data_IF_218041249716
#
_entry.id   IF_218041249716
#
_cell.length_a   1.000
_cell.length_b   1.000
_cell.length_c   1.000
_cell.angle_alpha   90.00
_cell.angle_beta   90.00
_cell.angle_gamma   90.00
#
_symmetry.space_group_name_H-M   'P 1'
#
loop_
_entity.id
_entity.type
_entity.pdbx_description
1 polymer ?
#
# COMPACT_ATOMS: atom_id res chain seq x y z
N UNK A 1 7.64 10.83 -20.73
CA UNK A 1 7.40 12.66 -20.10
C UNK A 1 7.00 12.11 -19.10
N UNK A 2 8.07 13.15 -17.67
CA UNK A 2 7.46 13.04 -16.24
C UNK A 2 6.17 14.00 -16.41
N UNK A 3 5.73 13.59 -15.30
CA UNK A 3 4.66 15.17 -14.52
C UNK A 3 5.47 16.06 -14.07
N UNK A 4 5.03 17.41 -14.99
CA UNK A 4 6.00 18.42 -14.37
C UNK A 4 5.78 18.95 -12.43
N UNK A 5 4.92 18.30 -11.79
CA UNK A 5 4.63 18.48 -10.25
C UNK A 5 5.91 18.48 -9.63
N UNK A 6 6.06 19.03 -8.82
CA UNK A 6 7.23 19.32 -8.05
C UNK A 6 8.24 18.03 -6.91
N UNK A 7 6.46 17.53 -6.62
CA UNK A 7 7.06 15.91 -6.15
C UNK A 7 7.45 15.02 -6.90
N UNK A 8 7.46 14.64 -8.12
CA UNK A 8 7.46 14.22 -9.20
C UNK A 8 9.38 14.49 -9.58
N UNK A 9 9.58 15.28 -9.97
CA UNK A 9 11.04 16.16 -9.70
C UNK A 9 11.80 15.59 -8.78
N UNK A 10 11.40 16.08 -7.42
CA UNK A 10 12.19 15.58 -6.01
C UNK A 10 12.07 14.14 -6.27
N UNK A 11 11.24 13.30 -6.72
CA UNK A 11 11.56 11.95 -6.74
C UNK A 11 12.72 11.63 -7.89
N UNK A 12 13.06 12.07 -8.90
CA UNK A 12 13.72 11.62 -9.75
C UNK A 12 15.35 12.19 -9.46
N UNK A 13 15.08 13.21 -8.67
CA UNK A 13 16.26 14.07 -8.09
C UNK A 13 17.11 13.02 -7.62
N UNK A 14 16.01 12.22 -6.42
CA UNK A 14 16.86 10.81 -5.16
C UNK A 14 16.76 10.00 -6.19
N UNK A 15 16.36 9.17 -6.85
CA UNK A 15 15.78 8.14 -7.61
C UNK A 15 16.80 7.70 -8.60
N UNK A 16 16.75 8.69 -9.41
CA UNK A 16 17.79 8.84 -10.83
C UNK A 16 17.36 7.75 -11.25
N UNK A 17 18.27 6.96 -11.95
CA UNK A 17 17.60 5.75 -12.97
C UNK A 17 16.57 4.74 -12.44
N UNK A 18 16.43 4.99 -11.01
CA UNK A 18 15.45 4.01 -10.42
C UNK A 18 13.91 4.43 -10.91
N UNK A 19 13.74 6.23 -10.43
CA UNK A 19 12.64 6.70 -11.02
C UNK A 19 12.27 6.27 -12.27
N UNK A 20 13.65 6.39 -13.58
CA UNK A 20 13.11 6.52 -15.13
C UNK A 20 12.43 4.72 -15.10
N UNK A 21 12.31 3.98 -14.31
CA UNK A 21 11.75 2.61 -14.26
C UNK A 21 10.56 2.90 -13.96
N UNK A 22 10.26 3.70 -13.75
CA UNK A 22 9.07 3.81 -13.01
C UNK A 22 7.65 3.91 -13.66
N UNK A 23 7.90 3.00 -14.94
CA UNK A 23 6.39 3.09 -15.92
C UNK A 23 5.62 1.59 -15.36
N UNK A 24 5.13 1.87 -14.20
CA UNK A 24 4.02 0.97 -13.53
C UNK A 24 2.46 1.40 -13.15
N UNK A 25 1.95 0.75 -13.33
CA UNK A 25 0.25 1.56 -13.12
C UNK A 25 -0.10 0.39 -11.85
N UNK A 26 -0.73 1.14 -11.17
CA UNK A 26 -0.96 0.10 -9.70
C UNK A 26 -3.14 0.82 -9.73
N UNK A 27 -3.63 -0.10 -9.05
CA UNK A 27 -5.17 0.29 -8.53
C UNK A 27 -4.94 0.60 -7.50
N UNK A 28 -5.66 1.05 -6.37
CA UNK A 28 -5.35 1.28 -5.14
C UNK A 28 -6.73 1.57 -4.83
N UNK A 29 -7.28 1.30 -3.71
CA UNK A 29 -8.77 0.56 -3.18
C UNK A 29 -8.48 1.50 -1.44
N UNK A 30 -9.26 2.90 -1.67
CA UNK A 30 -9.50 3.37 -0.23
C UNK A 30 -10.98 2.51 0.59
N UNK A 31 -10.82 2.33 1.64
CA UNK A 31 -11.75 1.56 2.12
C UNK A 31 -12.22 2.28 3.50
N UNK A 32 -13.11 3.24 3.93
CA UNK A 32 -13.57 3.92 4.60
C UNK A 32 -13.65 3.32 6.08
N UNK A 33 -12.81 3.79 7.53
CA UNK A 33 -12.86 3.46 8.73
C UNK A 33 -13.49 4.58 9.57
N UNK A 34 -13.66 5.49 9.04
CA UNK A 34 -14.06 6.36 10.08
C UNK A 34 -12.87 7.07 10.73
N UNK A 35 -13.14 7.67 11.98
CA UNK A 35 -11.72 8.30 13.17
C UNK A 35 -11.12 7.46 13.57
N UNK A 36 -11.96 6.72 13.87
CA UNK A 36 -11.06 5.07 15.05
C UNK A 36 -9.82 4.77 14.49
N UNK A 37 -8.47 5.50 14.40
CA UNK A 37 -7.08 5.20 14.13
C UNK A 37 -6.49 3.72 14.41
N UNK A 38 -7.28 2.92 15.67
CA UNK A 38 -6.76 1.58 16.15
C UNK A 38 -6.83 0.95 15.68
N UNK A 39 -8.60 1.15 14.61
CA UNK A 39 -9.77 -0.03 13.88
C UNK A 39 -8.55 -0.03 12.41
N UNK A 40 -7.67 1.43 12.40
CA UNK A 40 -7.13 0.98 10.76
C UNK A 40 -6.05 -0.17 11.24
N UNK A 41 -5.36 0.15 12.13
CA UNK A 41 -4.13 -0.64 12.18
C UNK A 41 -4.86 -2.07 12.51
N UNK A 42 -5.43 -2.39 13.51
CA UNK A 42 -6.08 -3.56 13.16
C UNK A 42 -6.55 -4.67 11.83
N UNK A 43 -7.21 -3.33 11.39
CA UNK A 43 -7.62 -4.36 9.87
C UNK A 43 -6.50 -4.20 8.64
N UNK A 44 -5.33 -3.54 8.93
CA UNK A 44 -4.48 -3.34 8.63
C UNK A 44 -3.59 -4.79 8.45
N UNK A 45 -3.41 -5.00 9.95
CA UNK A 45 -2.62 -6.17 10.08
C UNK A 45 -3.00 -7.63 9.77
N UNK A 46 -4.92 -7.68 9.79
CA UNK A 46 -5.21 -8.58 9.20
C UNK A 46 -5.73 -8.48 7.91
N UNK A 47 -5.50 -8.06 6.85
CA UNK A 47 -5.28 -7.56 5.54
C UNK A 47 -4.16 -8.08 4.77
N UNK A 48 -2.99 -8.33 5.76
CA UNK A 48 -1.54 -8.62 5.02
C UNK A 48 -2.11 -9.70 4.62
N UNK A 49 -2.53 -10.98 5.41
CA UNK A 49 -2.74 -12.52 4.66
C UNK A 49 -3.39 -12.26 3.70
N UNK A 50 -4.66 -11.32 3.06
CA UNK A 50 -5.27 -11.31 2.00
C UNK A 50 -4.75 -10.73 0.56
N UNK A 51 -3.07 -9.63 0.88
CA UNK A 51 -2.33 -9.16 -0.18
C UNK A 51 -1.84 -9.96 -1.26
N UNK A 52 -1.56 -11.46 -1.08
CA UNK A 52 -1.34 -11.91 -1.73
C UNK A 52 -2.20 -13.00 -2.87
N UNK A 53 -3.68 -13.14 -2.34
CA UNK A 53 -4.88 -13.26 -2.90
C UNK A 53 -5.34 -12.41 -3.34
N UNK A 54 -5.40 -10.94 -3.65
CA UNK A 54 -5.73 -9.76 -4.43
C UNK A 54 -4.74 -9.76 -5.38
N UNK A 55 -3.15 -9.62 -4.97
CA UNK A 55 -2.38 -9.90 -6.04
C UNK A 55 -2.63 -10.22 -7.18
N UNK A 56 -2.76 -11.83 -6.94
CA UNK A 56 -3.39 -12.96 -7.49
C UNK A 56 -4.32 -12.80 -8.64
N UNK A 57 -5.29 -11.94 -8.12
CA UNK A 57 -6.36 -11.77 -8.81
C UNK A 57 -6.24 -10.33 -9.33
N UNK A 58 -5.57 -9.39 -9.34
CA UNK A 58 -5.19 -8.73 -10.21
C UNK A 58 -3.88 -8.37 -11.49
N UNK A 59 -3.54 -9.59 -11.51
CA UNK A 59 -2.49 -9.37 -12.50
C UNK A 59 -2.61 -9.02 -13.53
N UNK A 60 -1.88 -8.11 -14.32
CA UNK A 60 -1.97 -7.74 -15.38
C UNK A 60 -0.77 -6.78 -16.23
N UNK A 61 0.61 -7.72 -15.29
CA UNK A 61 1.73 -6.74 -16.35
C UNK A 61 2.58 -7.94 -16.37
N UNK A 62 2.32 -8.96 -17.20
CA UNK A 62 3.09 -9.57 -18.05
C UNK A 62 4.68 -9.54 -18.72
N UNK A 63 4.58 -8.06 -19.03
CA UNK A 63 5.52 -7.69 -20.01
C UNK A 63 5.92 -6.50 -19.26
N UNK A 64 7.61 -6.39 -19.75
CA UNK A 64 8.09 -5.20 -19.49
C UNK A 64 9.76 -4.66 -20.48
N UNK A 65 9.46 -3.89 -20.92
CA UNK A 65 10.46 -3.25 -21.96
C UNK A 65 10.33 -3.86 -23.24
N UNK A 66 8.82 -4.59 -23.80
CA UNK A 66 8.58 -5.23 -24.92
C UNK A 66 8.95 -6.95 -24.76
N UNK A 67 9.50 -7.01 -23.59
CA UNK A 67 10.06 -8.86 -23.41
C UNK A 67 8.48 -9.58 -22.57
N UNK A 68 8.27 -10.63 -22.65
CA UNK A 68 7.68 -11.63 -21.80
C UNK A 68 8.58 -11.84 -20.61
N UNK A 69 8.12 -11.16 -19.44
CA UNK A 69 9.11 -11.75 -18.13
C UNK A 69 9.02 -13.12 -17.30
N UNK A 70 7.91 -14.02 -17.98
CA UNK A 70 7.88 -14.77 -16.93
C UNK A 70 6.79 -14.96 -15.65
N UNK A 71 6.57 -13.67 -15.44
CA UNK A 71 6.02 -13.62 -14.62
C UNK A 71 4.39 -12.74 -14.80
N UNK A 72 3.20 -13.20 -14.21
CA UNK A 72 2.16 -11.77 -14.16
C UNK A 72 1.65 -10.99 -13.67
N UNK A 73 2.73 -10.13 -12.90
CA UNK A 73 2.73 -9.24 -11.63
C UNK A 73 4.31 -8.98 -12.22
N UNK A 74 4.89 -7.59 -13.10
CA UNK A 74 5.91 -7.53 -13.12
C UNK A 74 5.92 -6.41 -12.66
N UNK A 75 5.15 -5.52 -12.33
CA UNK A 75 5.11 -4.03 -11.47
C UNK A 75 5.02 -4.37 -10.29
N UNK A 76 5.07 -6.02 -9.66
CA UNK A 76 5.43 -5.90 -8.20
C UNK A 76 7.13 -5.90 -7.69
N UNK A 77 7.99 -6.47 -9.25
CA UNK A 77 8.72 -6.58 -9.00
C UNK A 77 9.51 -4.87 -8.92
N UNK A 78 9.19 -4.17 -9.89
CA UNK A 78 9.84 -2.77 -10.23
C UNK A 78 9.00 -1.96 -9.10
N UNK A 79 8.12 -2.12 -8.22
CA UNK A 79 8.05 -1.57 -7.25
C UNK A 79 8.66 -1.97 -6.21
N UNK A 80 9.17 -2.85 -5.65
CA UNK A 80 9.80 -3.09 -4.66
C UNK A 80 11.10 -2.90 -4.66
N UNK A 81 11.61 -2.13 -5.96
CA UNK A 81 13.12 -1.36 -6.05
C UNK A 81 13.04 -0.49 -5.34
N UNK A 82 11.55 0.23 -5.20
CA UNK A 82 11.41 1.45 -4.39
C UNK A 82 11.58 1.23 -2.57
N UNK A 83 12.13 2.49 -1.92
CA UNK A 83 12.06 2.60 -0.46
C UNK A 83 10.81 2.20 -0.12
N UNK A 84 10.68 1.83 1.23
CA UNK A 84 9.59 1.76 2.30
C UNK A 84 8.15 0.98 1.36
N UNK A 85 8.75 0.18 0.68
CA UNK A 85 7.54 -0.56 0.10
C UNK A 85 7.18 -1.93 0.19
N UNK A 86 6.89 -2.66 -0.30
CA UNK A 86 5.98 -4.15 0.16
C UNK A 86 5.58 -4.88 1.63
N UNK A 87 5.00 -5.83 1.91
CA UNK A 87 4.03 -5.77 3.07
C UNK A 87 4.50 -5.21 4.32
N UNK A 88 3.71 -4.04 5.31
CA UNK A 88 4.07 -3.60 6.42
C UNK A 88 4.50 -4.35 7.62
N UNK A 89 4.73 -4.09 8.67
CA UNK A 89 5.05 -4.78 9.74
C UNK A 89 3.84 -5.30 10.86
N UNK A 90 3.40 -5.43 11.21
CA UNK A 90 2.03 -5.58 12.46
C UNK A 90 2.61 -4.60 13.18
N UNK A 91 1.33 -4.01 13.61
CA UNK A 91 2.03 -2.95 14.30
C UNK A 91 0.70 -3.41 15.50
N UNK A 92 1.51 -2.96 16.68
CA UNK A 92 0.36 -3.65 17.93
C UNK A 92 -1.00 -2.58 18.72
N UNK A 93 -0.49 -0.95 18.63
CA UNK A 93 -1.03 0.34 18.33
C UNK A 93 -0.88 1.09 17.31
N UNK A 94 -2.19 1.93 17.06
CA UNK A 94 -1.44 2.71 16.27
C UNK A 94 -0.47 4.23 17.04
N UNK A 95 -0.24 4.24 18.26
CA UNK A 95 0.75 5.08 18.67
C UNK A 95 2.06 4.16 18.41
N UNK A 96 2.53 2.77 18.23
CA UNK A 96 3.98 2.06 17.79
C UNK A 96 3.49 2.74 16.26
N UNK A 97 2.55 2.66 15.58
CA UNK A 97 2.68 2.99 14.08
C UNK A 97 3.25 4.39 13.91
N UNK A 98 2.79 5.31 14.86
CA UNK A 98 3.45 6.59 14.86
C UNK A 98 4.45 7.01 15.68
N UNK A 99 5.23 6.17 16.38
CA UNK A 99 6.47 5.89 16.33
C UNK A 99 7.14 5.50 15.58
N UNK A 100 6.70 4.70 15.03
CA UNK A 100 7.70 4.17 13.66
C UNK A 100 8.05 5.19 12.58
N UNK A 101 6.49 6.12 12.70
CA UNK A 101 6.52 7.15 11.75
C UNK A 101 7.47 8.45 11.88
N UNK A 102 7.98 8.80 12.84
CA UNK A 102 8.66 9.68 13.76
C UNK A 102 9.84 9.12 13.59
N UNK A 103 10.19 7.66 13.92
CA UNK A 103 11.59 7.28 13.50
C UNK A 103 12.16 7.23 12.25
N UNK A 104 11.04 7.28 11.23
CA UNK A 104 11.56 7.46 9.43
C UNK A 104 12.19 9.20 9.63
N UNK A 105 10.80 10.05 10.26
CA UNK A 105 11.37 11.28 9.90
C UNK A 105 12.82 11.26 10.93
N UNK A 106 13.30 11.22 11.81
CA UNK A 106 13.85 11.42 12.51
C UNK A 106 15.22 10.94 11.82
N UNK A 107 15.31 9.78 11.23
CA UNK A 107 16.53 9.44 10.61
C UNK A 107 16.52 9.79 9.02
N UNK A 108 16.10 11.20 8.98
CA UNK A 108 15.51 11.72 7.21
C UNK A 108 15.22 10.85 6.26
N UNK A 109 14.49 9.71 6.70
CA UNK A 109 14.50 8.95 5.44
C UNK A 109 13.15 9.22 5.14
N UNK A 110 12.18 9.79 5.17
CA UNK A 110 10.84 10.63 4.64
C UNK A 110 11.08 11.91 5.23
N UNK A 111 10.49 12.86 4.55
CA UNK A 111 10.48 14.39 4.94
C UNK A 111 9.52 14.67 5.47
N UNK A 112 9.54 16.03 6.27
CA UNK A 112 8.30 16.53 6.90
C UNK A 112 7.20 16.99 5.97
N UNK A 113 5.74 16.96 6.27
CA UNK A 113 4.62 17.84 5.63
C UNK A 113 5.17 19.02 5.98
N UNK A 114 4.05 19.75 4.85
CA UNK A 114 4.13 21.28 5.30
C UNK A 114 3.81 21.56 6.88
N UNK A 115 3.06 21.18 7.72
CA UNK A 115 2.87 21.00 8.80
C UNK A 115 4.38 20.77 9.79
N UNK A 116 5.60 20.77 9.23
CA UNK A 116 6.55 19.97 10.25
C UNK A 116 6.63 18.56 10.81
N UNK A 117 5.48 18.04 10.16
CA UNK A 117 5.27 16.37 10.80
C UNK A 117 5.98 15.41 9.80
N UNK A 118 6.58 14.59 10.09
CA UNK A 118 7.24 13.17 9.18
C UNK A 118 5.94 12.90 7.92
N UNK A 119 6.26 12.80 6.91
CA UNK A 119 5.04 12.70 5.98
C UNK A 119 4.97 11.11 5.52
N UNK A 120 4.08 10.50 6.70
CA UNK A 120 3.42 9.26 6.52
C UNK A 120 3.11 9.22 4.47
N UNK A 121 2.84 9.58 3.65
CA UNK A 121 2.33 9.57 2.21
C UNK A 121 3.39 8.98 1.41
N UNK A 122 4.98 9.04 1.93
CA UNK A 122 5.67 8.48 1.29
C UNK A 122 6.40 7.05 1.97
N UNK A 123 5.39 6.36 3.21
CA UNK A 123 5.48 5.18 3.10
C UNK A 123 4.58 4.50 1.92
N UNK A 124 4.94 3.85 1.24
CA UNK A 124 4.40 3.04 0.26
C UNK A 124 3.74 1.59 -0.02
N UNK A 125 3.74 1.27 1.02
CA UNK A 125 3.54 -0.24 1.63
C UNK A 125 2.28 -0.71 1.11
N UNK A 126 2.65 -2.14 0.84
CA UNK A 126 1.33 -2.63 -0.09
C UNK A 126 -0.30 -2.33 0.90
N UNK A 127 -0.51 -2.29 1.64
CA UNK A 127 -1.67 -1.80 2.64
C UNK A 127 -1.24 -0.83 3.63
N UNK A 128 -2.36 0.24 3.59
CA UNK A 128 -1.48 1.27 4.65
C UNK A 128 -2.63 2.05 5.57
N UNK A 129 -2.10 2.38 6.66
CA UNK A 129 -3.55 3.80 7.03
C UNK A 129 -3.33 4.91 6.25
N UNK A 130 -4.14 5.50 5.53
CA UNK A 130 -3.74 6.63 4.97
C UNK A 130 -3.55 8.01 5.84
N UNK A 131 -2.56 8.68 5.92
CA UNK A 131 -2.92 9.47 7.26
C UNK A 131 -3.65 10.87 6.83
N UNK A 132 -3.94 11.03 6.18
CA UNK A 132 -5.11 12.00 5.64
C UNK A 132 -6.62 11.96 5.79
N UNK A 133 -6.85 10.66 4.97
CA UNK A 133 -8.35 10.10 4.67
C UNK A 133 -8.76 8.95 5.83
N UNK A 134 -9.53 8.81 6.27
CA UNK A 134 -10.14 7.69 7.11
C UNK A 134 -9.96 6.70 6.80
N UNK A 135 -9.08 6.18 6.22
CA UNK A 135 -9.32 4.85 5.10
C UNK A 135 -8.19 4.37 5.49
N UNK A 136 -8.50 3.02 5.39
CA UNK A 136 -7.19 1.98 4.79
C UNK A 136 -7.25 1.89 3.24
N UNK A 137 -6.07 2.46 2.80
CA UNK A 137 -5.43 2.06 1.51
C UNK A 137 -4.81 0.66 0.71
N UNK A 138 -5.32 0.32 -0.23
CA UNK A 138 -4.71 -1.14 -0.73
C UNK A 138 -4.22 -0.97 -1.60
N UNK A 139 -3.16 -1.71 -2.13
CA UNK A 139 -2.37 -0.59 -2.93
C UNK A 139 -1.32 -2.09 -3.94
N UNK A 140 -1.33 -3.24 -3.44
CA UNK A 140 -0.61 -4.30 -3.88
C UNK A 140 -1.52 -4.30 -5.40
N UNK A 141 -2.01 -4.28 -6.11
CA UNK A 141 -3.19 -4.70 -7.24
C UNK A 141 -2.53 -4.10 -8.46
N UNK A 142 -2.03 -4.75 -9.31
CA UNK A 142 -2.12 -4.14 -10.66
C UNK A 142 -3.61 -3.27 -11.41
N UNK A 143 -3.21 -2.18 -12.70
CA UNK A 143 -3.86 -1.59 -12.65
C UNK A 143 -4.90 -2.75 -13.69
N UNK A 144 -6.04 -2.99 -13.71
CA UNK A 144 -7.44 -3.79 -14.35
C UNK A 144 -7.45 -3.55 -15.55
N UNK A 145 -7.19 -4.13 -16.51
CA UNK A 145 -7.59 -4.20 -18.05
C UNK A 145 -9.20 -3.77 -18.46
N UNK A 146 -9.78 -4.19 -17.59
CA UNK A 146 -11.46 -3.93 -18.01
C UNK A 146 -12.15 -3.21 -16.46
N UNK A 147 -13.04 -2.61 -16.59
CA UNK A 147 -13.54 -1.78 -15.21
C UNK A 147 -14.61 -2.55 -14.68
N UNK A 148 -15.08 -3.68 -15.03
CA UNK A 148 -15.75 -4.73 -14.25
C UNK A 148 -14.92 -4.94 -13.60
N UNK A 149 -13.57 -5.75 -14.08
CA UNK A 149 -12.95 -6.08 -13.11
C UNK A 149 -12.22 -5.51 -12.00
N UNK A 150 -11.98 -4.06 -11.96
CA UNK A 150 -11.73 -3.61 -11.21
C UNK A 150 -12.66 -3.25 -10.31
N UNK A 151 -13.87 -2.88 -10.64
CA UNK A 151 -15.11 -2.82 -9.76
C UNK A 151 -15.50 -4.25 -8.74
N UNK A 152 -15.09 -5.48 -9.55
CA UNK A 152 -15.49 -6.48 -8.86
C UNK A 152 -14.34 -6.82 -8.07
N UNK A 153 -12.89 -6.07 -8.17
CA UNK A 153 -11.91 -6.08 -6.94
C UNK A 153 -11.69 -5.58 -6.50
N UNK A 154 -12.41 -4.00 -6.12
CA UNK A 154 -12.82 -3.41 -5.19
C UNK A 154 -14.01 -3.60 -4.26
N UNK A 155 -15.04 -4.13 -4.67
CA UNK A 155 -16.46 -4.95 -4.14
C UNK A 155 -15.62 -6.19 -3.34
N UNK A 156 -14.65 -6.86 -3.83
CA UNK A 156 -13.73 -7.74 -2.95
C UNK A 156 -13.27 -7.68 -2.03
N UNK A 157 -12.40 -6.56 -1.97
CA UNK A 157 -12.24 -5.92 -0.95
C UNK A 157 -12.49 -5.20 0.09
N UNK A 158 -13.65 -4.69 -0.23
CA UNK A 158 -14.60 -4.20 0.56
C UNK A 158 -14.84 -5.14 1.45
N UNK A 159 -15.64 -6.27 0.90
CA UNK A 159 -16.04 -6.89 1.49
C UNK A 159 -14.98 -8.24 2.63
N UNK A 160 -14.12 -8.15 2.22
CA UNK A 160 -13.16 -8.64 2.78
C UNK A 160 -12.82 -7.91 4.16
N UNK A 161 -13.07 -6.39 4.42
CA UNK A 161 -12.87 -5.56 5.29
C UNK A 161 -14.15 -5.79 6.04
N UNK A 162 -15.46 -5.55 5.23
CA UNK A 162 -16.22 -5.33 6.19
C UNK A 162 -16.61 -6.71 6.96
N UNK A 163 -16.27 -8.25 6.46
CA UNK A 163 -16.20 -9.33 6.84
C UNK A 163 -15.09 -9.40 8.48
N UNK A 164 -13.68 -8.33 7.87
CA UNK A 164 -12.79 -8.14 9.43
C UNK A 164 -13.57 -7.38 10.79
N UNK A 165 -14.29 -6.28 10.02
CA UNK A 165 -14.71 -5.41 11.10
C UNK A 165 -15.91 -6.48 11.40
N UNK A 166 -17.15 -7.10 11.13
CA UNK A 166 -17.77 -8.29 11.87
C UNK A 166 -17.09 -9.54 13.07
N UNK A 167 -16.20 -9.64 12.43
CA UNK A 167 -15.24 -10.40 13.08
C UNK A 167 -14.68 -9.88 14.24
N UNK A 168 -14.00 -8.96 14.38
CA UNK A 168 -14.05 -8.17 15.16
C UNK A 168 -15.04 -7.48 16.66
N UNK A 169 -15.97 -7.09 16.06
CA UNK A 169 -17.32 -6.91 16.52
C UNK A 169 -17.50 -8.30 17.31
N UNK A 170 -17.10 -9.35 17.20
CA UNK A 170 -17.72 -10.93 17.89
C UNK A 170 -16.44 -11.49 18.67
N UNK A 171 -15.19 -9.99 18.91
CA UNK A 171 -14.27 -10.70 19.80
C UNK A 171 -13.21 -11.87 19.07
N UNK A 172 -13.92 -11.80 17.54
CA UNK A 172 -12.64 -12.83 16.80
C UNK A 172 -11.85 -11.74 15.93
N UNK A 173 -10.62 -12.53 15.30
CA UNK A 173 -9.49 -11.73 14.60
C UNK A 173 -9.00 -13.13 13.33
N UNK A 174 -9.10 -12.58 12.52
CA UNK A 174 -8.33 -13.31 11.41
C UNK A 174 -7.08 -13.41 11.61
N UNK A 175 -6.07 -13.91 10.99
CA UNK A 175 -5.18 -14.73 11.03
C UNK A 175 -4.13 -13.38 11.02
N UNK A 176 -3.52 -13.07 12.11
CA UNK A 176 -2.20 -12.43 12.20
C UNK A 176 -1.16 -12.99 12.20
N UNK A 177 -0.32 -12.92 11.21
CA UNK A 177 1.02 -13.67 11.41
C UNK A 177 2.33 -12.46 11.30
N UNK A 178 3.24 -12.63 11.78
CA UNK A 178 4.25 -11.88 11.94
C UNK A 178 4.95 -12.01 10.63
N UNK A 179 6.19 -10.70 10.40
CA UNK A 179 6.35 -10.97 8.87
C UNK A 179 7.56 -12.29 8.41
N UNK A 180 7.47 -12.90 9.31
CA UNK A 180 8.50 -14.48 9.18
C UNK A 180 7.21 -15.61 8.90
N UNK A 181 6.46 -15.18 8.88
CA UNK A 181 5.62 -16.82 8.73
C UNK A 181 4.99 -16.70 7.45
#
# INVERSE_FOLDING_TARGET
DVNAGERYRQLLDRMQGVAAQLLIFGFHVHVGLGENRSLHIEIMNQLRYFLPHILALSTSSPFWQGRQTGLKSYRSVVFEMLPRTGIPQSFSSYSEYLDFVQLLGDVGTIKDDPQGQPDATKIWWDVRPHPKFGTVEIRISDICTRIDEAVCLAALIQSIVAKLIVLRRNNQSWRAYRRHH
#
